data_IF_967674625615
#
_entry.id   IF_967674625615
#
_cell.length_a   1.000
_cell.length_b   1.000
_cell.length_c   1.000
_cell.angle_alpha   90.00
_cell.angle_beta   90.00
_cell.angle_gamma   90.00
#
_symmetry.space_group_name_H-M   'P 1'
#
loop_
_entity.id
_entity.type
_entity.pdbx_description
1 polymer ?
#
# COMPACT_ATOMS: atom_id res chain seq x y z
N UNK A 1 54.99 -50.19 49.22
CA UNK A 1 54.93 -50.70 47.92
C UNK A 1 53.56 -49.52 47.49
N UNK A 2 53.72 -48.35 46.98
CA UNK A 2 52.82 -47.64 46.74
C UNK A 2 51.78 -47.79 45.70
N UNK A 3 50.42 -47.16 45.22
CA UNK A 3 50.34 -45.71 45.37
C UNK A 3 48.89 -45.44 44.95
N UNK A 4 48.57 -44.64 45.71
CA UNK A 4 47.13 -43.37 45.21
C UNK A 4 46.23 -43.77 44.07
N UNK A 5 45.47 -43.84 44.03
CA UNK A 5 44.58 -42.71 42.99
C UNK A 5 43.25 -43.11 43.10
N UNK A 6 42.04 -42.05 44.30
CA UNK A 6 40.89 -41.37 43.76
C UNK A 6 41.24 -40.49 42.61
N UNK A 7 40.12 -40.07 41.99
CA UNK A 7 39.50 -39.28 40.78
C UNK A 7 38.20 -39.80 40.04
N UNK A 8 37.01 -40.03 40.79
CA UNK A 8 36.17 -39.26 40.33
C UNK A 8 35.43 -39.38 38.65
N UNK A 9 34.40 -40.62 38.73
CA UNK A 9 33.79 -40.85 37.93
C UNK A 9 32.86 -39.33 37.47
N UNK A 10 32.88 -38.48 36.87
CA UNK A 10 32.85 -37.78 35.85
C UNK A 10 31.97 -38.17 34.89
N UNK A 11 30.46 -38.52 35.01
CA UNK A 11 29.72 -39.37 34.16
C UNK A 11 29.18 -37.72 33.52
N UNK A 12 29.94 -38.05 31.97
CA UNK A 12 29.95 -37.24 30.91
C UNK A 12 28.04 -37.07 30.53
N UNK A 13 27.68 -36.13 31.55
CA UNK A 13 26.08 -36.08 30.76
C UNK A 13 25.81 -35.60 29.03
N UNK A 14 25.69 -36.87 28.91
CA UNK A 14 25.02 -36.32 27.04
C UNK A 14 24.15 -35.11 27.54
N UNK A 15 24.53 -33.57 26.69
CA UNK A 15 23.21 -33.00 26.48
C UNK A 15 21.99 -33.52 25.45
N UNK A 16 20.65 -33.94 26.67
CA UNK A 16 19.81 -34.52 25.66
C UNK A 16 19.22 -33.03 25.13
N UNK A 17 19.71 -33.01 23.65
CA UNK A 17 19.32 -32.26 22.81
C UNK A 17 17.68 -33.07 22.42
N UNK A 18 16.80 -32.62 23.65
CA UNK A 18 15.18 -32.70 23.22
C UNK A 18 14.94 -31.81 21.60
N UNK A 19 13.94 -32.02 21.02
CA UNK A 19 13.94 -31.01 20.28
C UNK A 19 13.74 -29.05 20.85
N UNK A 20 14.91 -28.49 20.38
CA UNK A 20 14.61 -27.12 20.59
C UNK A 20 13.81 -26.62 20.17
N UNK A 21 12.52 -26.49 21.01
CA UNK A 21 11.93 -25.45 20.08
C UNK A 21 12.28 -24.14 19.24
N UNK A 22 11.96 -24.68 18.45
CA UNK A 22 12.53 -23.54 17.64
C UNK A 22 11.00 -22.55 17.98
N UNK A 23 11.55 -21.50 19.11
CA UNK A 23 10.89 -20.24 19.23
C UNK A 23 10.69 -19.84 17.85
N UNK A 24 9.31 -19.12 17.32
CA UNK A 24 9.42 -18.87 16.13
C UNK A 24 9.85 -17.92 15.60
N UNK A 25 10.52 -17.91 15.63
CA UNK A 25 11.70 -16.39 15.16
C UNK A 25 11.34 -16.45 13.89
N UNK A 26 10.27 -15.12 13.30
CA UNK A 26 9.68 -15.04 12.16
C UNK A 26 10.36 -15.71 10.83
N UNK A 27 9.44 -16.87 10.29
CA UNK A 27 10.87 -17.19 8.96
C UNK A 27 11.22 -16.04 8.47
N UNK A 28 12.44 -15.64 7.84
CA UNK A 28 13.12 -14.66 7.49
C UNK A 28 12.19 -14.47 5.87
N UNK A 29 10.99 -15.30 5.16
CA UNK A 29 10.30 -14.96 4.53
C UNK A 29 9.17 -14.57 4.68
N UNK A 30 8.52 -14.45 5.96
CA UNK A 30 7.34 -13.41 6.73
C UNK A 30 7.69 -11.69 6.78
N UNK A 31 9.23 -12.02 7.05
CA UNK A 31 9.86 -10.45 7.77
C UNK A 31 10.20 -10.16 6.50
N UNK A 32 10.46 -10.89 4.81
CA UNK A 32 10.53 -10.16 3.66
C UNK A 32 9.68 -9.23 3.22
N UNK A 33 8.71 -10.13 3.31
CA UNK A 33 7.00 -10.04 3.13
C UNK A 33 6.59 -9.15 3.60
N UNK A 34 6.77 -8.71 4.67
CA UNK A 34 5.93 -8.05 5.90
C UNK A 34 6.49 -6.57 5.36
N UNK A 35 7.78 -6.23 5.14
CA UNK A 35 8.63 -4.79 4.31
C UNK A 35 7.97 -4.52 2.85
N UNK A 36 7.70 -5.74 2.09
CA UNK A 36 6.96 -5.61 0.90
C UNK A 36 5.87 -4.71 0.90
N UNK A 37 4.95 -5.38 1.56
CA UNK A 37 3.50 -4.83 1.75
C UNK A 37 3.72 -3.51 2.39
N UNK A 38 4.67 -2.97 3.60
CA UNK A 38 4.83 -1.72 4.23
C UNK A 38 5.35 -0.89 3.13
N UNK A 39 6.54 -1.50 2.29
CA UNK A 39 7.09 -0.53 1.47
C UNK A 39 5.83 0.25 -0.22
N UNK A 40 4.42 -0.76 0.06
CA UNK A 40 4.06 -0.76 -0.91
C UNK A 40 3.10 0.31 -0.86
N UNK A 41 2.66 -0.12 0.75
CA UNK A 41 1.57 1.48 1.53
C UNK A 41 2.21 2.65 0.97
N UNK A 42 3.39 2.88 1.57
CA UNK A 42 3.96 4.14 1.66
C UNK A 42 4.49 4.71 0.29
N UNK A 43 4.87 3.70 -0.54
CA UNK A 43 4.69 4.24 -2.11
C UNK A 43 3.72 4.49 -2.68
N UNK A 44 2.33 4.17 -1.96
CA UNK A 44 0.92 4.63 -2.59
C UNK A 44 0.32 5.96 -1.64
N UNK A 45 1.22 6.41 -0.47
CA UNK A 45 1.08 7.43 -0.02
C UNK A 45 1.70 8.77 -0.38
N UNK A 46 2.93 8.13 -0.78
CA UNK A 46 3.45 9.19 -1.74
C UNK A 46 2.90 9.90 -2.91
N UNK A 47 2.38 8.31 -3.71
CA UNK A 47 1.32 9.13 -4.68
C UNK A 47 -0.09 9.87 -4.24
N UNK A 48 -0.69 9.50 -3.33
CA UNK A 48 -1.66 10.37 -2.66
C UNK A 48 -1.27 11.58 -2.63
N UNK A 49 -0.11 11.94 -2.30
CA UNK A 49 0.24 13.22 -1.45
C UNK A 49 0.52 14.10 -2.65
N UNK A 50 1.07 13.51 -3.94
CA UNK A 50 1.48 14.12 -5.24
C UNK A 50 -0.26 14.06 -6.02
N UNK A 51 -0.94 13.52 -6.11
CA UNK A 51 -2.62 13.56 -6.05
C UNK A 51 -3.16 14.97 -5.47
N UNK A 52 -3.26 15.19 -4.28
CA UNK A 52 -3.50 16.48 -3.82
C UNK A 52 -2.44 17.46 -3.71
N UNK A 53 -1.48 17.58 -4.31
CA UNK A 53 -0.60 18.90 -4.42
C UNK A 53 -1.03 19.18 -6.07
N UNK A 54 -1.11 18.36 -6.96
CA UNK A 54 -1.85 18.58 -8.24
C UNK A 54 -3.01 18.89 -8.53
N UNK A 55 -4.34 18.21 -6.94
CA UNK A 55 -5.33 18.39 -7.23
C UNK A 55 -5.17 20.16 -6.78
N UNK A 56 -4.70 20.76 -6.12
CA UNK A 56 -4.30 21.89 -5.16
C UNK A 56 -4.19 22.83 -6.31
N UNK A 57 -3.31 22.66 -6.96
CA UNK A 57 -2.41 23.68 -8.42
C UNK A 57 -3.48 23.81 -9.33
N UNK A 58 -4.47 22.83 -9.33
CA UNK A 58 -5.48 22.46 -10.60
C UNK A 58 -6.86 23.52 -10.11
N UNK A 59 -6.94 23.48 -8.76
CA UNK A 59 -7.93 24.36 -8.56
C UNK A 59 -7.50 26.00 -8.33
N UNK A 60 -6.34 26.39 -8.40
CA UNK A 60 -5.94 27.38 -7.87
C UNK A 60 -5.64 28.09 -9.55
N UNK A 61 -4.58 27.24 -10.46
CA UNK A 61 -5.11 27.80 -11.78
C UNK A 61 -5.95 27.48 -13.39
N UNK A 62 -6.52 26.60 -12.77
CA UNK A 62 -7.81 25.73 -13.51
C UNK A 62 -7.41 25.83 -14.78
N UNK A 63 -6.03 25.60 -15.30
CA UNK A 63 -5.44 24.80 -16.63
C UNK A 63 -5.91 23.61 -17.32
N UNK A 64 -5.90 23.64 -18.57
CA UNK A 64 -5.70 22.45 -19.21
C UNK A 64 -4.77 21.32 -19.04
N UNK A 65 -3.29 21.68 -18.98
CA UNK A 65 -2.17 21.73 -18.53
C UNK A 65 -2.39 20.87 -17.11
N UNK A 66 -2.74 21.86 -15.71
CA UNK A 66 -2.76 21.41 -14.84
C UNK A 66 -3.60 20.14 -14.37
N UNK A 67 -5.29 20.36 -15.29
CA UNK A 67 -6.07 18.94 -15.30
C UNK A 67 -5.23 17.96 -15.78
N UNK A 68 -4.87 17.50 -16.90
CA UNK A 68 -3.90 16.85 -17.21
C UNK A 68 -2.80 16.28 -16.33
N UNK A 69 -1.99 17.27 -15.79
CA UNK A 69 -1.34 16.18 -14.71
C UNK A 69 -1.61 16.05 -13.30
N UNK A 70 -2.90 16.25 -13.08
CA UNK A 70 -4.09 15.82 -12.07
C UNK A 70 -3.95 14.49 -12.78
N UNK A 71 -4.91 14.38 -13.73
CA UNK A 71 -5.39 12.77 -14.07
C UNK A 71 -4.06 12.26 -14.52
N UNK A 72 -2.90 12.64 -14.68
CA UNK A 72 -1.44 11.49 -14.63
C UNK A 72 -1.58 10.99 -13.49
N UNK A 73 -1.45 12.24 -12.23
CA UNK A 73 -1.36 11.30 -11.05
C UNK A 73 -2.33 10.87 -10.51
N UNK A 74 -3.31 10.65 -10.61
CA UNK A 74 -4.60 9.60 -10.46
C UNK A 74 -4.22 8.25 -11.59
N UNK A 75 -4.20 8.08 -12.69
CA UNK A 75 -3.82 7.44 -13.35
C UNK A 75 -2.63 6.18 -12.76
N UNK A 76 -1.18 7.08 -11.91
CA UNK A 76 -0.25 6.58 -11.99
C UNK A 76 -0.69 5.85 -10.49
N UNK A 77 -1.25 6.54 -9.27
CA UNK A 77 -1.96 5.63 -8.44
C UNK A 77 -2.26 4.90 -8.06
N UNK A 78 -3.92 4.98 -9.74
CA UNK A 78 -4.42 3.51 -9.36
C UNK A 78 -4.09 2.54 -9.87
N UNK A 79 -3.03 2.64 -10.77
CA UNK A 79 -2.09 1.65 -11.45
C UNK A 79 -1.58 0.85 -10.62
N UNK A 80 -0.71 1.54 -9.67
CA UNK A 80 0.04 0.80 -8.58
C UNK A 80 -0.81 0.24 -7.73
N UNK A 81 -1.96 0.91 -7.13
CA UNK A 81 -3.22 0.48 -6.16
C UNK A 81 -3.63 -0.88 -7.03
N UNK A 82 -3.94 -1.61 -8.35
CA UNK A 82 -4.20 -2.19 -8.58
C UNK A 82 -3.10 -3.19 -8.97
N UNK A 83 -1.73 -3.03 -9.06
CA UNK A 83 -0.57 -3.82 -9.03
C UNK A 83 -0.47 -4.21 -7.76
N UNK A 84 -0.66 -3.66 -6.57
CA UNK A 84 -0.78 -4.08 -4.88
C UNK A 84 -1.71 -5.23 -4.94
N UNK A 85 -3.19 -4.85 -5.14
CA UNK A 85 -4.22 -5.68 -4.72
C UNK A 85 -3.84 -7.05 -6.03
N UNK A 86 -3.38 -6.91 -6.91
CA UNK A 86 -3.10 -8.46 -7.73
C UNK A 86 -1.79 -9.30 -6.14
N UNK A 87 -0.83 -8.57 -6.19
CA UNK A 87 0.09 -9.20 -5.42
C UNK A 87 -0.52 -9.86 -3.70
N UNK A 88 -1.27 -8.97 -3.37
CA UNK A 88 -2.18 -9.59 -2.21
C UNK A 88 -3.10 -11.31 -2.19
N UNK A 89 -4.06 -10.98 -3.57
CA UNK A 89 -5.06 -11.83 -3.93
C UNK A 89 -4.30 -12.72 -4.27
N UNK A 90 -3.03 -13.38 -5.00
CA UNK A 90 -2.37 -14.43 -5.28
C UNK A 90 -2.28 -15.06 -4.03
N UNK A 91 -1.61 -14.43 -2.85
CA UNK A 91 -0.95 -14.76 -1.75
C UNK A 91 -1.82 -15.23 -0.39
N UNK A 92 -3.29 -14.29 -0.45
CA UNK A 92 -4.10 -14.69 0.52
C UNK A 92 -5.48 -15.52 0.21
N UNK A 93 -5.59 -15.59 -0.76
CA UNK A 93 -7.32 -15.98 -1.58
C UNK A 93 -8.08 -15.23 -1.00
N UNK A 94 -7.64 -13.97 -1.37
CA UNK A 94 -8.28 -12.61 -0.91
C UNK A 94 -9.48 -12.56 -1.85
N UNK A 95 -11.10 -13.20 -1.44
CA UNK A 95 -12.16 -13.38 -2.18
C UNK A 95 -11.82 -11.95 -3.34
N UNK A 96 -12.72 -12.52 -4.54
CA UNK A 96 -13.09 -12.15 -5.55
C UNK A 96 -13.53 -10.57 -5.18
N UNK A 97 -13.87 -10.43 -4.47
CA UNK A 97 -14.46 -9.34 -4.01
C UNK A 97 -13.72 -8.08 -3.80
N UNK A 98 -12.40 -8.73 -3.69
CA UNK A 98 -11.03 -7.31 -3.21
C UNK A 98 -10.92 -6.78 -4.45
N UNK A 99 -10.75 -7.47 -5.65
CA UNK A 99 -10.63 -6.78 -6.99
C UNK A 99 -11.85 -5.81 -7.62
N UNK A 100 -12.85 -6.44 -7.61
CA UNK A 100 -14.38 -5.82 -7.68
C UNK A 100 -14.74 -4.47 -6.87
N UNK A 101 -14.23 -4.68 -5.90
CA UNK A 101 -14.16 -3.10 -4.68
C UNK A 101 -13.32 -1.85 -5.88
N UNK A 102 -12.07 -2.56 -5.99
CA UNK A 102 -10.76 -1.86 -6.81
C UNK A 102 -11.60 -1.20 -8.22
N UNK A 103 -11.87 -1.95 -8.91
CA UNK A 103 -12.81 -2.14 -9.78
C UNK A 103 -13.66 -1.17 -10.59
N UNK A 104 -14.81 -0.99 -9.14
CA UNK A 104 -15.82 -0.10 -8.83
C UNK A 104 -14.97 1.46 -8.24
N UNK A 105 -13.99 1.41 -7.70
CA UNK A 105 -13.64 2.72 -7.28
C UNK A 105 -13.16 3.46 -8.42
N UNK A 106 -12.40 2.71 -9.37
CA UNK A 106 -11.47 3.33 -10.69
C UNK A 106 -13.11 3.61 -11.32
N UNK A 107 -13.88 2.82 -11.55
CA UNK A 107 -15.12 3.30 -12.67
C UNK A 107 -15.77 4.77 -11.99
N UNK A 108 -15.95 4.90 -10.43
CA UNK A 108 -16.30 6.18 -9.91
C UNK A 108 -15.23 7.42 -9.87
N UNK A 109 -14.04 6.93 -9.88
CA UNK A 109 -12.82 8.48 -9.85
C UNK A 109 -13.16 8.76 -11.68
N UNK A 110 -12.93 7.71 -12.43
CA UNK A 110 -13.39 8.33 -13.81
C UNK A 110 -14.36 8.65 -14.33
N UNK A 111 -15.86 8.67 -13.60
CA UNK A 111 -17.00 9.33 -14.12
C UNK A 111 -16.65 10.64 -13.37
N UNK A 112 -16.11 10.68 -12.25
CA UNK A 112 -15.48 11.99 -11.28
C UNK A 112 -14.80 13.09 -11.85
N UNK A 113 -13.57 12.33 -12.94
CA UNK A 113 -12.60 13.06 -13.75
C UNK A 113 -13.46 13.61 -15.08
N UNK A 114 -14.36 12.71 -15.45
CA UNK A 114 -15.24 13.48 -16.51
C UNK A 114 -15.89 14.96 -15.70
N UNK A 115 -16.74 14.89 -14.81
CA UNK A 115 -17.09 15.99 -14.55
C UNK A 115 -16.26 17.04 -14.36
N UNK A 116 -15.10 16.94 -13.31
CA UNK A 116 -14.23 17.75 -13.29
C UNK A 116 -14.22 18.54 -14.23
N UNK A 117 -13.79 17.27 -15.18
CA UNK A 117 -13.15 18.00 -16.85
C UNK A 117 -13.90 19.19 -17.23
N UNK A 118 -15.35 18.89 -17.38
CA UNK A 118 -16.25 19.72 -17.92
C UNK A 118 -16.41 20.52 -17.03
N UNK A 119 -16.05 20.75 -15.90
CA UNK A 119 -16.16 21.90 -15.12
C UNK A 119 -15.13 22.84 -15.36
N UNK A 120 -13.88 21.98 -15.84
CA UNK A 120 -12.91 23.32 -15.65
C UNK A 120 -13.00 24.07 -17.27
N UNK A 121 -13.56 22.60 -18.30
CA UNK A 121 -13.70 23.01 -19.92
C UNK A 121 -14.33 24.66 -19.65
N UNK A 122 -15.73 24.41 -18.95
CA UNK A 122 -16.55 25.44 -19.07
C UNK A 122 -16.09 26.78 -18.61
N UNK A 123 -14.91 27.12 -18.02
CA UNK A 123 -14.79 27.99 -17.89
C UNK A 123 -14.83 29.20 -16.58
N UNK A 124 -16.75 28.66 -15.99
CA UNK A 124 -17.26 29.19 -15.41
C UNK A 124 -17.02 28.92 -13.51
N UNK A 125 -16.25 27.82 -13.49
CA UNK A 125 -16.03 27.08 -12.47
C UNK A 125 -15.31 28.27 -10.82
N UNK A 126 -16.66 27.80 -10.04
CA UNK A 126 -15.73 28.47 -8.42
C UNK A 126 -14.35 27.48 -8.13
N UNK A 127 -13.03 28.33 -7.14
CA UNK A 127 -12.15 27.51 -7.01
C UNK A 127 -12.91 26.63 -6.10
N UNK A 128 -13.72 27.02 -5.24
CA UNK A 128 -14.21 25.60 -4.09
C UNK A 128 -14.83 24.89 -5.09
N UNK A 129 -15.46 24.87 -6.30
CA UNK A 129 -16.07 23.70 -6.76
C UNK A 129 -14.97 23.19 -7.19
N UNK A 130 -13.78 23.08 -7.92
CA UNK A 130 -13.04 22.23 -7.81
C UNK A 130 -12.42 21.69 -6.82
N UNK A 131 -12.12 22.36 -6.27
CA UNK A 131 -11.79 21.59 -4.85
C UNK A 131 -12.64 20.60 -3.79
N UNK A 132 -14.05 21.16 -4.00
CA UNK A 132 -15.05 19.98 -3.35
C UNK A 132 -14.54 18.60 -4.61
N UNK A 133 -14.87 19.09 -5.65
CA UNK A 133 -14.62 17.66 -6.81
C UNK A 133 -13.55 16.98 -6.42
N UNK A 134 -11.64 17.58 -6.32
CA UNK A 134 -10.64 16.96 -5.99
C UNK A 134 -11.14 16.33 -4.59
N UNK A 135 -11.25 16.90 -3.45
CA UNK A 135 -11.59 15.89 -2.38
C UNK A 135 -12.37 14.80 -2.62
N UNK A 136 -13.41 14.91 -3.20
CA UNK A 136 -14.01 13.64 -3.27
C UNK A 136 -13.39 12.70 -3.89
N UNK A 137 -12.87 12.57 -5.34
CA UNK A 137 -11.78 12.24 -5.75
C UNK A 137 -10.52 11.43 -4.59
N UNK A 138 -9.94 12.51 -3.77
CA UNK A 138 -8.66 12.01 -2.59
C UNK A 138 -9.95 11.10 -1.77
N UNK A 139 -10.89 11.06 -1.44
CA UNK A 139 -11.70 10.45 -0.67
C UNK A 139 -12.16 9.07 -1.39
N UNK A 140 -12.54 9.02 -2.52
CA UNK A 140 -12.32 7.53 -2.87
C UNK A 140 -10.76 6.71 -3.21
N UNK A 141 -9.13 7.79 -3.53
CA UNK A 141 -8.85 7.18 -3.29
C UNK A 141 -8.33 6.46 -2.53
N UNK A 142 -8.47 7.01 -1.47
CA UNK A 142 -8.07 6.25 0.28
C UNK A 142 -8.87 5.05 0.50
N UNK A 143 -10.03 5.17 -0.49
CA UNK A 143 -11.18 3.81 -0.14
C UNK A 143 -10.30 2.53 -0.88
N UNK A 144 -9.50 3.08 -1.37
CA UNK A 144 -8.58 1.65 -2.28
C UNK A 144 -7.65 0.54 -1.56
N UNK A 145 -7.12 1.39 -0.07
CA UNK A 145 -6.34 0.53 0.26
C UNK A 145 -6.30 0.69 1.59
N UNK A 146 -7.62 1.19 2.14
CA UNK A 146 -8.03 0.87 3.60
C UNK A 146 -8.98 -0.21 3.41
#
# INVERSE_FOLDING_TARGET
MDIRRIQETSRLQTPKTGPREVEASTTFSALMQDKREHKGYERLQQKLTLVEEHGQLLAESQTIENLESYKEKIKDFLKDALDQSQQLEEKRGFNRRGRTKIYKVVEQVDAKLLELTNTVISGESRRLDILDQVGEIKGMLVNVFV
#
